data_IF_819437537848
#
_entry.id   IF_819437537848
#
_cell.length_a   1.000
_cell.length_b   1.000
_cell.length_c   1.000
_cell.angle_alpha   90.00
_cell.angle_beta   90.00
_cell.angle_gamma   90.00
#
_symmetry.space_group_name_H-M   'P 1'
#
loop_
_entity.id
_entity.type
_entity.pdbx_description
1 polymer ?
#
# COMPACT_ATOMS: atom_id res chain seq x y z
N UNK A 1 -3.81 10.52 7.25
CA UNK A 1 -3.97 8.77 6.94
C UNK A 1 -2.85 8.20 6.76
N UNK A 2 -1.61 9.03 5.70
CA UNK A 2 -0.93 8.60 5.20
C UNK A 2 0.36 8.45 6.48
N UNK A 3 0.30 9.98 7.06
CA UNK A 3 1.37 9.52 8.48
C UNK A 3 1.02 8.79 9.33
N UNK A 4 -0.21 8.10 9.39
CA UNK A 4 -0.49 7.72 10.77
C UNK A 4 -0.10 6.30 10.25
N UNK A 5 -0.15 5.51 8.64
CA UNK A 5 0.19 4.40 8.28
C UNK A 5 2.06 4.45 8.60
N UNK A 6 2.72 5.53 8.06
CA UNK A 6 4.18 5.57 7.88
C UNK A 6 4.57 5.21 9.92
N UNK A 7 3.63 5.88 10.75
CA UNK A 7 3.59 5.82 12.18
C UNK A 7 3.55 4.29 12.52
N UNK A 8 2.89 3.32 11.76
CA UNK A 8 2.37 2.09 12.45
C UNK A 8 3.59 1.29 11.47
N UNK A 9 4.22 1.18 10.44
CA UNK A 9 5.18 1.02 10.01
C UNK A 9 6.42 0.83 10.87
N UNK A 10 6.67 1.95 11.56
CA UNK A 10 7.99 2.44 11.90
C UNK A 10 7.62 2.11 13.96
N UNK A 11 6.58 1.22 14.17
CA UNK A 11 6.26 0.12 15.06
C UNK A 11 6.89 -1.11 14.97
N UNK A 12 7.56 -1.67 14.03
CA UNK A 12 7.75 -2.92 13.19
C UNK A 12 6.66 -4.18 13.63
N UNK A 13 5.40 -4.43 14.05
CA UNK A 13 4.68 -4.41 14.49
C UNK A 13 3.89 -5.47 13.70
N UNK A 14 3.94 -4.96 12.14
CA UNK A 14 3.19 -5.30 11.33
C UNK A 14 3.76 -6.25 10.09
N UNK A 15 3.18 -7.29 9.79
CA UNK A 15 3.95 -7.97 8.25
C UNK A 15 3.33 -7.51 7.21
N UNK A 16 2.33 -6.87 6.90
CA UNK A 16 1.84 -6.39 6.13
C UNK A 16 0.83 -5.22 6.44
N UNK A 17 0.16 -4.42 5.31
CA UNK A 17 -0.76 -3.12 4.91
C UNK A 17 -1.40 -3.62 3.95
N UNK A 18 -2.49 -3.38 4.50
CA UNK A 18 -4.28 -3.31 3.33
C UNK A 18 -4.62 -2.69 3.11
N UNK A 19 -4.53 -1.67 1.86
CA UNK A 19 -4.54 -0.04 1.29
C UNK A 19 -6.52 0.11 0.39
N UNK A 20 -7.39 0.23 1.32
CA UNK A 20 -8.26 0.11 0.78
C UNK A 20 -8.40 1.62 -0.13
N UNK A 21 -8.39 1.92 -1.16
CA UNK A 21 -8.54 3.14 -1.93
C UNK A 21 -8.23 3.17 -3.33
N UNK A 22 -9.30 3.97 -4.06
CA UNK A 22 -9.40 4.49 -5.69
C UNK A 22 -8.39 5.82 -5.77
N UNK A 23 -7.39 5.93 -5.13
CA UNK A 23 -6.80 6.89 -5.48
C UNK A 23 -4.94 6.39 -5.98
N UNK A 24 -4.59 7.33 -6.66
CA UNK A 24 -3.33 6.92 -7.58
C UNK A 24 -1.90 7.17 -6.41
N UNK A 25 -2.77 8.59 -5.77
CA UNK A 25 -1.35 9.03 -4.65
C UNK A 25 -1.14 8.03 -3.69
N UNK A 26 -1.42 6.53 -3.17
CA UNK A 26 -0.67 6.16 -2.12
C UNK A 26 -0.14 5.16 -3.00
N UNK A 27 0.64 5.03 -4.23
CA UNK A 27 1.46 4.55 -5.08
C UNK A 27 2.71 4.88 -4.74
N UNK A 28 3.24 6.16 -4.07
CA UNK A 28 4.63 6.22 -3.11
C UNK A 28 4.55 5.34 -1.80
N UNK A 29 3.27 5.60 -0.69
CA UNK A 29 3.51 4.86 0.71
C UNK A 29 3.61 3.21 0.59
N UNK A 30 2.88 3.06 -0.78
CA UNK A 30 2.89 1.43 -1.19
C UNK A 30 4.08 0.93 -1.77
N UNK A 31 5.13 1.85 -2.52
CA UNK A 31 6.36 1.14 -2.97
C UNK A 31 7.48 1.46 -1.47
N UNK A 32 7.33 2.29 -0.72
CA UNK A 32 7.47 2.23 0.67
C UNK A 32 7.70 1.20 1.66
N UNK A 33 6.33 0.62 1.84
CA UNK A 33 6.07 -0.30 2.65
C UNK A 33 6.71 -1.49 2.24
N UNK A 34 6.56 -1.78 0.56
CA UNK A 34 7.45 -2.99 0.10
C UNK A 34 8.89 -2.95 0.18
N UNK A 35 9.59 -1.80 -0.26
CA UNK A 35 10.79 -1.83 0.26
C UNK A 35 11.24 -1.68 1.80
N UNK A 36 10.49 -1.64 2.72
CA UNK A 36 10.50 -2.33 4.16
C UNK A 36 10.22 -3.24 4.41
N UNK A 37 10.31 -4.63 3.30
CA UNK A 37 9.88 -6.10 2.93
C UNK A 37 8.45 -6.16 3.48
N UNK A 38 7.32 -5.24 3.60
CA UNK A 38 5.81 -5.57 4.27
C UNK A 38 4.95 -6.01 2.32
N UNK A 39 4.23 -6.74 3.43
CA UNK A 39 3.22 -7.09 1.67
C UNK A 39 2.19 -6.37 2.15
N UNK A 40 1.86 -5.83 0.87
CA UNK A 40 0.51 -4.58 0.67
C UNK A 40 -0.66 -5.23 -0.37
N UNK A 41 -1.53 -5.26 0.27
CA UNK A 41 -2.39 -5.56 -0.42
C UNK A 41 -3.35 -4.08 -0.89
N UNK A 42 -3.76 -4.03 -1.54
CA UNK A 42 -4.71 -3.14 -2.65
C UNK A 42 -5.53 -3.41 -3.04
N UNK A 43 -6.78 -2.93 -2.39
CA UNK A 43 -8.18 -3.05 -2.86
C UNK A 43 -8.75 -1.93 -3.48
N UNK A 44 -9.10 -1.58 -4.46
CA UNK A 44 -9.39 -0.72 -5.50
C UNK A 44 -10.74 -1.85 -6.88
N UNK A 45 -11.48 -0.69 -7.76
CA UNK A 45 -11.93 -0.99 -8.66
C UNK A 45 -11.09 -1.66 -10.07
N UNK A 46 -11.55 -2.31 -10.66
CA UNK A 46 -10.62 -3.19 -11.60
C UNK A 46 -10.18 -1.80 -12.53
N UNK A 47 -10.78 -0.62 -12.59
CA UNK A 47 -10.55 0.58 -13.47
C UNK A 47 -8.95 1.41 -12.52
N UNK A 48 -8.30 0.74 -11.47
CA UNK A 48 -7.14 1.15 -10.63
C UNK A 48 -5.71 1.42 -11.95
N UNK A 49 -5.77 2.46 -11.91
CA UNK A 49 -4.06 2.78 -12.79
C UNK A 49 -3.17 1.57 -12.85
N UNK A 50 -2.55 1.01 -13.46
CA UNK A 50 -1.42 0.00 -13.64
C UNK A 50 -0.48 0.51 -12.99
N UNK A 51 0.11 1.42 -12.76
CA UNK A 51 1.11 2.25 -11.78
C UNK A 51 1.00 1.52 -10.02
N UNK A 52 -0.29 2.02 -9.93
CA UNK A 52 -0.82 1.23 -8.32
C UNK A 52 -0.95 -0.07 -8.33
N UNK A 53 -1.53 -0.68 -9.12
CA UNK A 53 -1.90 -2.19 -9.31
C UNK A 53 -0.48 -3.01 -9.35
N UNK A 54 0.54 -2.34 -10.01
CA UNK A 54 2.24 -2.92 -9.87
C UNK A 54 2.90 -2.84 -8.25
N UNK A 55 2.57 -1.36 -7.96
CA UNK A 55 2.69 -0.72 -6.96
C UNK A 55 2.35 -2.04 -5.55
N UNK A 56 1.02 -2.86 -5.59
CA UNK A 56 0.68 -3.61 -4.69
C UNK A 56 1.35 -4.82 -4.77
N UNK A 57 1.42 -5.42 -4.01
CA UNK A 57 1.35 -7.07 -3.60
C UNK A 57 0.45 -7.84 -4.65
N UNK A 58 -0.37 -7.39 -4.04
CA UNK A 58 -1.95 -8.27 -4.87
C UNK A 58 -3.07 -7.22 -4.82
N UNK A 59 -3.95 -7.78 -5.80
CA UNK A 59 -5.04 -6.67 -5.73
C UNK A 59 -5.77 -7.15 -5.83
N UNK A 60 -7.11 -7.09 -4.62
CA UNK A 60 -8.48 -8.03 -4.77
C UNK A 60 -9.44 -6.79 -4.78
#
# INVERSE_FOLDING_TARGET
>A
MIIDAMDLLYTCKFDGFCLITSDSDFTGLTMRLREEGLIVFGLGENKNPEAFRNACHVML
#
